data_IF_942289199414
#
_entry.id   IF_942289199414
#
_cell.length_a   1.000
_cell.length_b   1.000
_cell.length_c   1.000
_cell.angle_alpha   90.00
_cell.angle_beta   90.00
_cell.angle_gamma   90.00
#
_symmetry.space_group_name_H-M   'P 1'
#
loop_
_entity.id
_entity.type
_entity.pdbx_description
1 polymer ?
#
# COMPACT_ATOMS: atom_id res chain seq x y z
N UNK A 1 -41.27 -21.17 -2.94
CA UNK A 1 -39.91 -20.62 -3.73
C UNK A 1 -38.93 -19.71 -2.86
N UNK A 2 -37.69 -20.37 -2.52
CA UNK A 2 -36.85 -19.83 -1.70
C UNK A 2 -35.89 -18.81 -2.95
N UNK A 3 -36.18 -17.35 -2.24
CA UNK A 3 -34.99 -16.14 -3.10
C UNK A 3 -33.75 -16.61 -2.18
N UNK A 4 -32.65 -17.10 -3.22
CA UNK A 4 -31.47 -16.84 -3.06
C UNK A 4 -30.75 -15.71 -3.30
N UNK A 5 -30.64 -14.54 -2.22
CA UNK A 5 -29.61 -13.44 -2.48
C UNK A 5 -28.00 -14.01 -2.94
N UNK A 6 -28.18 -14.00 -4.15
CA UNK A 6 -26.87 -13.86 -4.57
C UNK A 6 -25.78 -12.83 -4.50
N UNK A 7 -25.40 -13.07 -3.37
CA UNK A 7 -23.98 -11.76 -2.66
C UNK A 7 -22.93 -11.69 -3.87
N UNK A 8 -23.47 -10.94 -4.70
CA UNK A 8 -21.81 -11.18 -5.69
C UNK A 8 -20.95 -10.89 -4.93
N UNK A 9 -19.50 -11.51 -5.28
CA UNK A 9 -18.47 -11.43 -4.66
C UNK A 9 -18.08 -10.11 -4.58
N UNK A 10 -17.58 -9.93 -3.39
CA UNK A 10 -16.94 -8.73 -2.67
C UNK A 10 -16.38 -8.29 -4.17
N UNK A 11 -16.31 -7.08 -4.92
CA UNK A 11 -14.84 -6.81 -5.72
C UNK A 11 -14.01 -6.59 -5.62
N UNK A 12 -12.96 -7.27 -5.81
CA UNK A 12 -11.39 -7.82 -5.62
C UNK A 12 -11.03 -5.78 -5.05
N UNK A 13 -11.28 -4.99 -5.51
CA UNK A 13 -10.80 -3.81 -5.34
C UNK A 13 -11.69 -2.98 -3.64
N UNK A 14 -12.75 -3.58 -3.45
CA UNK A 14 -13.18 -3.78 -2.04
C UNK A 14 -12.68 -4.16 -1.26
N UNK A 15 -12.42 -5.68 -1.17
CA UNK A 15 -11.60 -6.64 -0.39
C UNK A 15 -9.94 -5.90 -0.31
N UNK A 16 -9.37 -5.28 -1.56
CA UNK A 16 -8.00 -4.16 -0.82
C UNK A 16 -8.30 -3.41 -0.49
N UNK A 17 -9.20 -2.48 -0.61
CA UNK A 17 -9.43 -1.41 0.24
C UNK A 17 -10.02 -1.54 1.68
N UNK A 18 -10.94 -2.29 1.63
CA UNK A 18 -10.68 -2.89 3.84
C UNK A 18 -9.31 -3.57 4.07
N UNK A 19 -8.80 -4.46 3.43
CA UNK A 19 -7.70 -4.90 3.92
C UNK A 19 -6.50 -3.77 4.06
N UNK A 20 -6.45 -2.57 3.23
CA UNK A 20 -5.71 -1.47 3.06
C UNK A 20 -6.00 -0.44 4.68
N UNK A 21 -7.28 -0.66 4.90
CA UNK A 21 -8.06 -0.04 5.78
C UNK A 21 -7.91 -0.89 6.97
N UNK A 22 -7.88 -2.07 7.39
CA UNK A 22 -7.55 -3.25 8.58
C UNK A 22 -6.07 -2.95 8.71
N UNK A 23 -5.33 -2.94 7.57
CA UNK A 23 -3.92 -3.34 8.15
C UNK A 23 -3.19 -1.81 8.42
N UNK A 24 -4.20 -1.19 7.88
CA UNK A 24 -3.72 0.43 8.49
C UNK A 24 -3.85 0.73 10.09
N UNK A 25 -5.21 0.13 10.39
CA UNK A 25 -5.62 0.38 11.64
C UNK A 25 -4.60 -0.10 12.59
N UNK A 26 -4.55 -1.20 12.07
CA UNK A 26 -3.45 -2.60 13.26
C UNK A 26 -2.24 -2.54 13.28
N UNK A 27 -1.77 -2.34 12.52
CA UNK A 27 -0.39 -2.43 12.07
C UNK A 27 0.35 -0.91 11.53
N UNK A 28 -0.16 0.02 10.93
CA UNK A 28 0.14 1.64 10.80
C UNK A 28 1.91 1.24 9.85
N UNK A 29 2.37 0.48 9.45
CA UNK A 29 3.48 0.18 8.89
C UNK A 29 3.35 -0.38 7.26
N UNK A 30 4.26 0.76 6.61
CA UNK A 30 4.72 0.07 5.68
C UNK A 30 5.92 -0.64 4.73
N UNK A 31 6.11 -1.25 3.52
CA UNK A 31 6.73 -2.19 3.14
C UNK A 31 7.14 -1.40 1.89
N UNK A 32 8.85 -1.13 1.55
CA UNK A 32 9.12 -0.57 0.26
C UNK A 32 10.18 -1.84 0.40
N UNK A 33 10.96 -1.56 -1.75
CA UNK A 33 11.78 -2.32 -1.65
C UNK A 33 13.23 -1.37 -1.91
N UNK A 34 14.27 -1.80 -1.01
CA UNK A 34 15.87 -0.78 -1.22
C UNK A 34 16.37 -1.70 -1.49
N UNK A 35 17.29 -0.80 -2.38
CA UNK A 35 18.40 -1.32 -3.23
C UNK A 35 19.08 0.03 -3.40
N UNK A 36 20.17 0.31 -2.48
CA UNK A 36 20.86 1.63 -3.10
C UNK A 36 20.57 2.51 -3.30
N UNK A 37 19.04 2.88 -2.70
CA UNK A 37 17.55 3.45 -3.37
C UNK A 37 16.58 3.00 -3.19
N UNK A 38 15.55 3.53 -3.34
CA UNK A 38 13.95 3.07 -3.21
C UNK A 38 13.44 2.71 -4.46
N UNK A 39 13.04 1.44 -4.48
CA UNK A 39 12.51 0.55 -5.68
C UNK A 39 11.11 1.67 -6.88
N UNK A 40 11.46 1.76 -7.78
CA UNK A 40 10.61 2.77 -8.36
C UNK A 40 10.22 1.68 -9.82
N UNK A 41 9.03 1.91 -10.41
CA UNK A 41 8.85 1.83 -10.93
C UNK A 41 7.77 2.71 -12.13
N UNK A 42 8.22 2.36 -13.29
CA UNK A 42 7.42 3.40 -14.67
C UNK A 42 7.13 2.61 -15.52
N UNK A 43 5.47 2.75 -15.68
CA UNK A 43 4.54 2.09 -16.91
C UNK A 43 4.12 3.38 -17.66
N UNK A 44 3.90 3.07 -18.47
CA UNK A 44 3.67 4.04 -19.58
C UNK A 44 4.61 5.46 -19.81
N UNK A 45 3.64 6.56 -18.95
CA UNK A 45 4.09 7.68 -18.21
C UNK A 45 3.58 8.20 -16.97
N UNK A 46 3.50 6.94 -16.30
CA UNK A 46 3.37 6.99 -15.28
C UNK A 46 4.81 6.39 -14.49
N UNK A 47 5.51 7.14 -13.24
CA UNK A 47 6.11 6.75 -12.13
C UNK A 47 5.47 6.35 -11.02
N UNK A 48 5.74 5.38 -10.35
CA UNK A 48 5.67 5.24 -8.96
C UNK A 48 5.99 4.37 -8.34
N UNK A 49 5.80 3.92 -7.09
CA UNK A 49 6.13 3.85 -5.51
C UNK A 49 5.42 2.84 -5.13
N UNK A 50 6.22 1.15 -5.49
CA UNK A 50 5.92 0.07 -4.83
C UNK A 50 5.58 -0.06 -3.48
N UNK A 51 4.54 -0.43 -2.75
CA UNK A 51 4.27 -0.36 -1.40
C UNK A 51 3.74 -1.77 -0.91
N UNK A 52 3.80 -2.66 0.11
CA UNK A 52 3.19 -4.01 0.70
C UNK A 52 2.82 -3.06 1.75
N UNK A 53 1.64 -4.30 2.26
CA UNK A 53 1.58 -3.92 4.02
C UNK A 53 2.10 -5.27 4.72
N UNK A 54 2.71 -5.75 4.13
CA UNK A 54 4.01 -6.83 5.26
C UNK A 54 5.06 -7.62 4.36
N UNK A 55 6.06 -7.64 4.80
CA UNK A 55 7.31 -8.11 4.69
C UNK A 55 7.50 -9.29 3.49
N UNK A 56 6.75 -10.26 3.96
CA UNK A 56 6.59 -11.42 3.11
C UNK A 56 6.11 -11.04 1.77
N UNK A 57 4.95 -10.43 1.77
CA UNK A 57 4.72 -10.15 0.26
C UNK A 57 5.52 -9.04 -0.67
N UNK A 58 6.63 -8.80 -0.10
CA UNK A 58 7.28 -7.37 -0.51
C UNK A 58 8.31 -8.18 -1.05
N UNK A 59 9.11 -9.21 -0.21
CA UNK A 59 10.15 -10.33 -0.51
C UNK A 59 9.87 -11.52 -1.54
N UNK A 60 8.42 -12.05 -1.10
CA UNK A 60 8.18 -12.68 -2.45
C UNK A 60 8.20 -12.25 -3.84
N UNK A 61 7.51 -10.75 -3.74
CA UNK A 61 7.79 -9.50 -5.05
C UNK A 61 9.25 -9.69 -5.35
N UNK A 62 9.81 -9.25 -5.10
CA UNK A 62 11.25 -8.76 -4.84
C UNK A 62 12.22 -10.35 -5.77
N UNK A 63 11.71 -11.87 -4.45
CA UNK A 63 12.78 -12.41 -5.50
C UNK A 63 12.40 -12.89 -6.84
N UNK A 64 11.44 -12.33 -7.15
CA UNK A 64 10.82 -13.25 -8.62
C UNK A 64 11.21 -11.77 -9.79
N UNK A 65 10.81 -10.32 -9.20
CA UNK A 65 11.09 -9.33 -10.32
C UNK A 65 12.17 -8.54 -9.84
N UNK A 66 12.58 -8.48 -8.50
CA UNK A 66 13.82 -7.70 -8.32
C UNK A 66 14.52 -7.73 -7.35
N UNK A 67 15.33 -9.01 -7.98
CA UNK A 67 16.30 -10.09 -6.31
C UNK A 67 17.33 -9.35 -5.98
N UNK A 68 17.88 -7.67 -6.80
CA UNK A 68 18.85 -7.88 -5.52
C UNK A 68 17.69 -6.29 -4.64
N UNK A 69 16.76 -6.33 -4.54
CA UNK A 69 16.50 -5.41 -3.56
C UNK A 69 15.66 -5.63 -2.37
N UNK A 70 16.00 -5.43 -1.13
CA UNK A 70 15.07 -6.18 -0.02
C UNK A 70 14.11 -5.07 0.84
N UNK A 71 13.26 -6.34 1.55
CA UNK A 71 12.66 -5.14 1.88
C UNK A 71 12.86 -4.58 3.29
N UNK A 72 11.95 -3.20 3.34
CA UNK A 72 12.33 -2.38 3.96
C UNK A 72 10.99 -1.48 4.83
N UNK A 73 11.28 -1.74 5.80
CA UNK A 73 10.21 -1.17 6.82
C UNK A 73 10.30 0.70 6.85
N UNK A 74 9.15 1.22 6.65
CA UNK A 74 8.80 2.45 6.30
C UNK A 74 7.65 2.81 7.60
N UNK A 75 8.20 3.61 9.11
CA UNK A 75 8.01 4.16 9.85
C UNK A 75 6.40 5.11 9.41
N UNK A 76 5.56 5.11 10.07
CA UNK A 76 4.44 6.13 10.23
C UNK A 76 4.76 7.33 9.92
N UNK A 77 5.50 8.03 10.78
CA UNK A 77 6.62 8.89 11.04
C UNK A 77 7.20 9.74 9.89
N UNK A 78 8.40 8.44 8.75
CA UNK A 78 9.03 8.15 8.02
C UNK A 78 8.04 8.65 6.82
N UNK A 79 6.81 8.31 7.02
CA UNK A 79 6.17 7.84 5.57
C UNK A 79 5.61 9.53 5.17
N UNK A 80 5.00 10.07 6.71
CA UNK A 80 4.37 11.38 6.77
C UNK A 80 5.29 12.76 6.38
N UNK A 81 6.36 12.11 7.11
CA UNK A 81 7.50 14.11 7.09
C UNK A 81 8.29 13.36 5.88
N UNK A 82 8.62 12.13 5.01
CA UNK A 82 10.23 12.39 4.56
C UNK A 82 9.39 11.78 3.02
N UNK A 83 8.38 10.66 3.29
CA UNK A 83 8.36 9.87 2.02
C UNK A 83 7.11 10.59 1.20
N UNK A 84 6.01 10.80 2.14
CA UNK A 84 4.96 11.84 1.00
C UNK A 84 5.15 12.75 0.69
N UNK A 85 5.79 13.56 1.51
CA UNK A 85 6.23 15.16 0.85
C UNK A 85 7.67 14.60 -0.79
N UNK A 86 8.05 13.71 -0.61
CA UNK A 86 9.23 13.34 -1.35
C UNK A 86 8.48 12.83 -2.76
N UNK A 87 7.13 11.79 -2.87
CA UNK A 87 6.53 11.39 -3.57
C UNK A 87 6.12 12.30 -4.23
N UNK A 88 4.80 13.74 -3.46
CA UNK A 88 4.61 14.42 -4.21
C UNK A 88 5.41 15.35 -5.23
N UNK A 89 6.44 15.54 -4.50
CA UNK A 89 7.64 16.47 -5.26
C UNK A 89 7.74 15.93 -6.37
N UNK A 90 8.04 14.46 -6.81
CA UNK A 90 8.88 13.97 -7.75
C UNK A 90 7.54 13.61 -8.67
N UNK A 91 6.39 13.69 -8.44
CA UNK A 91 5.05 13.22 -8.88
C UNK A 91 4.59 11.47 -9.23
N UNK A 92 5.42 11.03 -8.32
CA UNK A 92 5.82 9.64 -8.01
C UNK A 92 3.94 9.29 -7.29
N UNK A 93 3.34 8.14 -7.95
CA UNK A 93 2.46 7.77 -7.45
C UNK A 93 2.26 6.64 -6.73
N UNK A 94 2.12 6.81 -5.14
CA UNK A 94 2.31 5.65 -4.28
C UNK A 94 1.20 4.58 -5.12
N UNK A 95 1.83 3.29 -4.92
CA UNK A 95 0.62 1.60 -5.28
C UNK A 95 0.93 0.48 -4.70
N UNK A 96 -0.18 0.25 -4.39
CA UNK A 96 -0.16 -0.96 -3.32
C UNK A 96 -0.04 -2.49 -4.24
N UNK A 97 1.21 -3.06 -3.87
CA UNK A 97 1.23 -4.47 -4.67
C UNK A 97 0.56 -5.58 -3.67
N UNK A 98 0.17 -6.81 -4.84
CA UNK A 98 0.88 -7.95 -3.65
C UNK A 98 1.17 -8.68 -4.07
N UNK A 99 1.50 -9.95 -3.91
CA UNK A 99 2.58 -10.89 -4.37
C UNK A 99 2.50 -11.52 -6.06
N UNK A 100 1.44 -11.45 -6.25
CA UNK A 100 1.00 -11.41 -7.63
C UNK A 100 1.33 -10.62 -8.89
N UNK A 101 1.73 -9.26 -7.92
CA UNK A 101 1.86 -7.81 -8.94
C UNK A 101 0.87 -7.43 -9.31
N UNK A 102 -0.64 -7.77 -9.01
CA UNK A 102 -1.78 -6.79 -8.59
C UNK A 102 -1.10 -5.35 -8.35
N UNK A 103 -1.41 -4.12 -9.00
CA UNK A 103 -1.62 -2.92 -8.12
C UNK A 103 -2.43 -2.11 -8.10
N UNK A 104 -2.96 -1.44 -6.89
CA UNK A 104 -4.08 -0.47 -6.27
C UNK A 104 -3.31 1.11 -6.25
N UNK A 105 -3.71 1.44 -7.29
CA UNK A 105 -3.19 3.25 -7.62
C UNK A 105 -3.86 4.16 -6.59
N UNK A 106 -2.89 4.78 -5.45
CA UNK A 106 -3.64 5.99 -4.35
C UNK A 106 -2.62 7.09 -4.87
N UNK A 107 -3.87 8.21 -4.89
CA UNK A 107 -2.83 9.44 -4.48
C UNK A 107 -2.26 9.59 -3.41
N UNK A 108 -1.17 10.23 -3.11
CA UNK A 108 -0.93 11.17 -1.75
C UNK A 108 -2.06 11.36 -0.84
N UNK A 109 -2.45 12.40 -1.71
CA UNK A 109 -3.52 12.83 -0.84
C UNK A 109 -4.84 11.67 -0.34
N UNK A 110 -5.17 10.57 -0.61
CA UNK A 110 -5.72 9.25 -0.04
C UNK A 110 -4.82 8.91 0.65
N UNK A 111 -3.41 9.01 0.52
CA UNK A 111 -2.67 7.67 1.80
C UNK A 111 -2.33 8.51 2.49
N UNK A 112 -2.63 9.63 2.54
CA UNK A 112 -2.20 10.93 4.10
C UNK A 112 -3.74 10.55 4.91
N UNK A 113 -4.73 10.32 4.03
CA UNK A 113 -5.91 10.23 4.63
C UNK A 113 -6.31 9.11 5.28
N UNK A 114 -6.01 8.21 4.80
CA UNK A 114 -5.94 6.48 5.50
C UNK A 114 -5.03 6.32 6.05
N UNK A 115 -3.77 7.23 6.33
CA UNK A 115 -2.78 6.73 7.27
C UNK A 115 -3.23 7.59 8.31
N UNK A 116 -3.31 8.48 8.70
CA UNK A 116 -3.44 9.95 9.43
C UNK A 116 -4.77 10.27 9.25
N UNK A 117 -5.52 10.21 8.99
CA UNK A 117 -7.09 11.07 9.34
C UNK A 117 -8.15 9.62 10.03
N UNK A 118 -7.63 8.50 9.99
CA UNK A 118 -8.37 7.73 11.18
C UNK A 118 -8.07 7.69 12.72
N UNK A 119 -7.70 8.48 13.03
CA UNK A 119 -8.28 9.04 14.53
C UNK A 119 -9.63 8.91 14.99
N UNK A 120 -10.67 7.53 14.37
CA UNK A 120 -11.42 7.31 15.66
C UNK A 120 -11.34 6.22 16.76
N UNK A 121 -10.95 7.46 17.86
CA UNK A 121 -10.89 6.98 19.27
C UNK A 121 -12.09 6.18 19.49
N UNK A 122 -11.41 5.05 19.30
CA UNK A 122 -12.42 3.81 20.17
C UNK A 122 -12.02 3.79 21.73
N UNK A 123 -12.28 4.99 22.12
CA UNK A 123 -12.78 5.31 23.63
C UNK A 123 -13.80 3.65 24.26
N UNK A 124 -12.91 2.30 24.60
CA UNK A 124 -13.48 1.37 25.56
C UNK A 124 -14.09 2.50 26.33
N UNK A 125 -15.34 1.97 26.44
CA UNK A 125 -16.60 1.65 27.40
C UNK A 125 -16.37 1.03 28.21
#
# INVERSE_FOLDING_TARGET
MKKYILLQPISKELTIKLSILKSLMYCGVLWGLYHQGWAMKTDKNDIFFPFWLNSLQAYQYASLHWPQYTPKKITPKDFQEALLPTLTRLNVKPALFNSSGRKFKLSTLQMHHFFFHNSMQFHAI
#
